data_IF_306691688749
#
_entry.id   IF_306691688749
#
_cell.length_a   1.000
_cell.length_b   1.000
_cell.length_c   1.000
_cell.angle_alpha   90.00
_cell.angle_beta   90.00
_cell.angle_gamma   90.00
#
_symmetry.space_group_name_H-M   'P 1'
#
loop_
_entity.id
_entity.type
_entity.pdbx_description
1 polymer ?
#
# COMPACT_ATOMS: atom_id res chain seq x y z
N UNK A 1 10.12 8.43 11.27
CA UNK A 1 11.43 7.86 13.16
C UNK A 1 11.85 7.45 11.71
N UNK A 2 13.41 8.06 11.63
CA UNK A 2 14.67 7.69 10.97
C UNK A 2 15.41 6.69 12.21
N UNK A 3 15.65 5.43 11.74
CA UNK A 3 16.29 4.47 12.69
C UNK A 3 17.48 4.66 11.92
N UNK A 4 18.73 5.08 12.37
CA UNK A 4 20.03 5.37 12.28
C UNK A 4 20.62 3.75 12.42
N UNK A 5 20.88 3.55 10.99
CA UNK A 5 21.42 2.35 10.90
C UNK A 5 23.12 2.35 10.97
N UNK A 6 23.34 2.02 12.39
CA UNK A 6 24.64 2.37 13.06
C UNK A 6 25.18 0.34 12.66
N UNK A 7 25.50 0.00 11.02
CA UNK A 7 26.42 -0.93 11.13
C UNK A 7 27.44 -0.87 12.02
N UNK A 8 27.99 -1.52 12.68
CA UNK A 8 29.40 -1.32 13.40
C UNK A 8 30.34 -1.59 11.94
N UNK A 9 31.04 -0.52 11.83
CA UNK A 9 32.19 -0.19 11.04
C UNK A 9 33.81 -0.69 11.85
N UNK A 10 33.40 -1.49 12.85
CA UNK A 10 34.49 -1.97 13.93
C UNK A 10 34.94 -3.53 13.44
N UNK A 11 34.37 -4.37 12.69
CA UNK A 11 34.61 -5.56 11.85
C UNK A 11 35.48 -5.56 10.72
N UNK A 12 35.38 -4.23 9.77
CA UNK A 12 35.99 -3.83 8.62
C UNK A 12 37.72 -3.20 9.03
N UNK A 13 37.90 -2.52 10.07
CA UNK A 13 38.94 -2.59 10.39
C UNK A 13 40.43 -3.82 10.64
N UNK A 14 39.93 -4.44 11.28
CA UNK A 14 40.61 -6.02 11.77
C UNK A 14 40.75 -6.88 10.47
N UNK A 15 41.64 -6.29 9.60
CA UNK A 15 42.58 -7.10 8.89
C UNK A 15 43.85 -7.49 9.41
N UNK A 16 43.87 -8.96 10.10
CA UNK A 16 45.06 -9.56 10.41
C UNK A 16 46.04 -8.66 11.11
N UNK A 17 45.41 -8.70 12.40
CA UNK A 17 46.29 -7.74 13.91
C UNK A 17 45.98 -8.02 15.28
N UNK A 18 45.37 -9.46 15.54
CA UNK A 18 45.38 -10.08 16.83
C UNK A 18 45.35 -11.67 17.53
N UNK A 19 46.04 -12.33 17.47
CA UNK A 19 45.80 -13.66 17.92
C UNK A 19 45.67 -13.82 19.07
N UNK A 20 44.52 -13.68 19.47
CA UNK A 20 44.17 -14.21 21.15
C UNK A 20 42.40 -15.50 21.27
N UNK A 21 42.83 -16.53 21.23
CA UNK A 21 42.34 -17.08 21.25
C UNK A 21 40.48 -17.08 22.40
N UNK A 22 39.31 -17.39 21.17
CA UNK A 22 38.07 -18.47 21.82
C UNK A 22 37.80 -18.70 20.79
N UNK A 23 37.29 -20.24 21.14
CA UNK A 23 36.79 -21.10 20.02
C UNK A 23 35.15 -20.80 19.99
N UNK A 24 34.60 -20.22 19.01
CA UNK A 24 33.32 -20.44 18.33
C UNK A 24 33.48 -20.37 16.73
N UNK A 25 34.26 -20.95 16.58
CA UNK A 25 34.50 -20.83 14.96
C UNK A 25 32.98 -21.34 14.37
N UNK A 26 32.02 -20.30 14.23
CA UNK A 26 31.31 -20.25 13.16
C UNK A 26 32.18 -20.38 11.91
N UNK A 27 32.05 -21.36 11.29
CA UNK A 27 33.44 -21.80 9.85
C UNK A 27 32.92 -20.39 9.02
N UNK A 28 33.48 -19.40 8.98
CA UNK A 28 33.06 -18.02 7.86
C UNK A 28 33.07 -18.83 6.51
N UNK A 29 32.77 -18.81 5.68
CA UNK A 29 32.65 -19.04 4.43
C UNK A 29 33.73 -18.10 3.87
N UNK A 30 34.58 -18.68 3.15
CA UNK A 30 35.56 -18.52 2.14
C UNK A 30 35.39 -17.20 1.73
N UNK A 31 36.02 -16.38 1.63
CA UNK A 31 35.76 -14.78 0.99
C UNK A 31 35.96 -14.88 -0.79
N UNK A 32 36.25 -15.84 -1.51
CA UNK A 32 35.74 -16.20 -2.80
C UNK A 32 35.60 -17.87 -2.83
N UNK A 33 34.32 -18.34 -3.39
CA UNK A 33 33.74 -19.61 -3.82
C UNK A 33 33.77 -20.04 -5.29
N UNK A 34 34.65 -19.06 -5.56
CA UNK A 34 34.15 -19.34 -7.66
C UNK A 34 34.73 -20.69 -7.84
N UNK A 35 34.70 -22.05 -8.78
CA UNK A 35 34.67 -22.91 -9.26
C UNK A 35 36.46 -22.67 -10.14
N UNK A 36 37.16 -23.58 -9.50
CA UNK A 36 39.14 -23.10 -9.63
C UNK A 36 39.58 -21.70 -9.10
N UNK A 37 39.16 -21.28 -8.40
CA UNK A 37 39.86 -20.29 -8.04
C UNK A 37 41.06 -20.41 -7.05
N UNK A 38 42.22 -20.07 -7.00
CA UNK A 38 43.45 -20.16 -7.00
C UNK A 38 43.62 -18.76 -5.99
N UNK A 39 43.97 -18.94 -4.32
CA UNK A 39 44.70 -17.87 -3.31
C UNK A 39 45.54 -17.59 -4.07
N UNK A 40 45.14 -15.99 -4.21
CA UNK A 40 46.71 -14.89 -4.47
C UNK A 40 47.67 -15.04 -3.28
N UNK A 41 48.43 -14.81 -3.41
CA UNK A 41 49.85 -14.80 -2.35
C UNK A 41 49.61 -13.02 -1.48
N UNK A 42 49.17 -13.41 -0.25
CA UNK A 42 49.47 -12.60 1.04
C UNK A 42 50.58 -11.74 0.91
N UNK A 43 50.74 -10.81 0.67
CA UNK A 43 51.39 -9.43 0.70
C UNK A 43 51.15 -8.80 2.03
N UNK A 44 52.53 -8.64 2.62
CA UNK A 44 52.58 -7.60 4.33
C UNK A 44 52.62 -6.39 3.40
N UNK A 45 52.33 -4.90 4.32
CA UNK A 45 52.87 -3.68 4.40
C UNK A 45 54.14 -3.82 4.67
N UNK A 46 54.84 -3.04 4.11
CA UNK A 46 56.03 -2.10 4.23
C UNK A 46 56.32 -2.16 5.61
N UNK A 47 57.29 -2.32 6.12
CA UNK A 47 58.15 -2.08 7.44
C UNK A 47 57.89 -0.28 7.82
N UNK A 48 58.34 0.59 6.64
CA UNK A 48 58.00 1.51 7.20
C UNK A 48 56.32 1.96 7.01
N UNK A 49 55.68 2.28 6.04
CA UNK A 49 54.30 1.89 5.95
C UNK A 49 53.89 1.43 6.83
N UNK A 50 53.63 0.34 7.63
CA UNK A 50 53.48 -0.20 8.92
C UNK A 50 53.43 0.26 10.22
N UNK A 51 54.70 0.83 10.58
CA UNK A 51 54.82 1.71 11.54
C UNK A 51 53.88 3.08 11.84
N UNK A 52 53.79 3.97 10.37
CA UNK A 52 52.54 4.75 10.61
C UNK A 52 51.03 4.10 10.76
N UNK A 53 51.25 3.24 10.08
CA UNK A 53 49.81 2.55 10.27
C UNK A 53 49.53 2.31 11.47
N UNK A 54 49.95 1.26 11.86
CA UNK A 54 50.26 1.21 13.59
C UNK A 54 49.76 2.46 14.39
N UNK A 55 50.48 3.34 14.45
CA UNK A 55 49.71 4.39 15.06
C UNK A 55 49.08 4.99 14.77
N UNK A 56 48.18 5.09 13.68
CA UNK A 56 47.18 5.05 13.29
C UNK A 56 46.10 4.88 14.07
N UNK A 57 46.44 3.16 13.97
CA UNK A 57 45.27 2.43 14.85
C UNK A 57 45.47 2.11 16.00
N UNK A 58 46.98 2.66 17.14
CA UNK A 58 46.66 3.03 18.39
C UNK A 58 45.38 4.22 18.13
N UNK A 59 45.64 5.48 17.87
CA UNK A 59 44.54 6.78 17.77
C UNK A 59 42.85 5.74 16.94
N UNK A 60 42.88 5.36 16.49
CA UNK A 60 41.41 4.47 16.28
C UNK A 60 41.01 3.76 17.58
N UNK A 61 41.73 2.99 18.37
CA UNK A 61 41.21 2.38 19.14
C UNK A 61 41.36 3.50 20.36
N UNK A 62 41.25 4.67 20.19
CA UNK A 62 41.58 5.35 21.37
C UNK A 62 39.90 6.27 21.09
N UNK A 63 39.33 5.93 19.90
CA UNK A 63 38.22 6.59 19.52
C UNK A 63 38.72 7.83 18.85
N UNK A 64 40.04 8.31 18.87
CA UNK A 64 41.02 9.31 18.01
C UNK A 64 41.11 9.45 16.22
N UNK A 65 39.39 9.34 15.73
CA UNK A 65 39.60 9.14 14.22
C UNK A 65 40.21 10.54 13.60
N UNK A 66 39.86 11.38 13.98
CA UNK A 66 40.77 12.34 13.15
C UNK A 66 42.09 12.31 13.38
N UNK A 67 43.06 12.28 14.58
CA UNK A 67 44.30 12.30 14.82
C UNK A 67 44.42 10.42 13.85
N UNK A 68 43.95 9.79 13.88
CA UNK A 68 44.46 8.75 12.93
C UNK A 68 44.59 9.06 11.61
N UNK A 69 43.45 9.48 11.23
CA UNK A 69 43.47 10.16 9.67
C UNK A 69 44.60 11.09 9.40
N UNK A 70 44.77 11.93 10.17
CA UNK A 70 45.99 12.97 10.19
C UNK A 70 47.24 12.55 10.10
N UNK A 71 47.42 10.85 10.54
CA UNK A 71 48.74 10.26 10.45
C UNK A 71 48.85 9.36 8.98
N UNK A 72 47.47 8.30 8.69
CA UNK A 72 47.40 8.06 7.64
C UNK A 72 47.77 9.14 6.42
N UNK A 73 46.96 10.30 6.74
CA UNK A 73 47.31 11.24 5.49
C UNK A 73 49.06 11.65 5.08
N UNK A 74 49.58 11.63 5.90
CA UNK A 74 51.00 11.49 5.87
C UNK A 74 51.82 10.77 5.34
N UNK A 75 51.19 9.28 5.11
CA UNK A 75 52.03 8.21 4.33
C UNK A 75 51.90 8.35 2.99
N UNK A 76 52.89 8.15 2.77
CA UNK A 76 53.78 8.22 1.08
C UNK A 76 54.16 6.89 1.20
N UNK A 77 52.93 5.91 0.64
CA UNK A 77 53.83 4.48 0.18
C UNK A 77 54.22 4.47 -1.09
N UNK A 78 55.54 3.67 -1.66
CA UNK A 78 56.03 3.49 -3.04
C UNK A 78 55.08 2.60 -3.64
N UNK A 79 55.14 1.51 -3.34
CA UNK A 79 54.44 0.23 -3.61
C UNK A 79 52.75 0.09 -3.68
N UNK A 80 52.35 -0.75 -4.94
CA UNK A 80 50.76 -0.19 -5.03
C UNK A 80 50.29 -1.36 -3.47
N UNK A 81 50.49 -2.42 -2.82
CA UNK A 81 50.10 -2.92 -2.32
C UNK A 81 49.43 -2.00 -0.61
N UNK A 82 50.77 -1.42 -0.36
CA UNK A 82 51.25 0.00 0.61
C UNK A 82 49.76 1.02 0.69
N UNK A 83 50.18 1.39 -1.18
CA UNK A 83 49.02 2.09 -1.29
C UNK A 83 47.70 1.69 -1.08
N UNK A 84 47.63 0.46 -1.75
CA UNK A 84 46.18 0.25 -1.76
C UNK A 84 45.67 -0.32 -0.34
N UNK A 85 46.12 -0.53 0.87
CA UNK A 85 46.35 -0.67 2.31
C UNK A 85 45.77 0.70 3.12
N UNK A 86 46.55 1.72 2.51
CA UNK A 86 46.72 2.83 3.23
C UNK A 86 45.44 3.52 2.94
N UNK A 87 45.21 3.57 1.81
CA UNK A 87 43.79 3.97 0.87
C UNK A 87 42.55 3.23 1.38
N UNK A 88 42.65 1.89 1.39
CA UNK A 88 41.60 1.47 2.25
C UNK A 88 41.40 1.83 3.93
N UNK A 89 42.66 1.95 4.46
CA UNK A 89 42.29 2.14 6.12
C UNK A 89 41.56 3.66 6.12
N UNK A 90 41.87 4.44 5.02
CA UNK A 90 41.40 6.20 4.94
C UNK A 90 39.98 5.98 4.95
N UNK A 91 39.58 4.92 3.93
CA UNK A 91 38.18 4.89 3.14
C UNK A 91 37.13 4.30 4.18
N UNK A 92 37.88 3.89 5.24
CA UNK A 92 37.12 2.97 5.86
C UNK A 92 36.67 4.03 7.71
N UNK A 93 38.05 4.41 7.68
CA UNK A 93 37.35 5.29 8.89
C UNK A 93 36.67 6.66 8.49
N UNK A 94 36.68 7.41 7.03
CA UNK A 94 35.90 8.08 6.06
C UNK A 94 34.94 7.66 6.46
N UNK A 95 33.92 6.09 5.91
CA UNK A 95 32.91 5.58 5.91
C UNK A 95 32.15 5.54 7.22
N UNK A 96 33.19 5.80 8.34
CA UNK A 96 32.19 5.32 9.74
C UNK A 96 31.60 7.31 10.27
N UNK A 97 32.55 8.02 9.57
CA UNK A 97 31.87 9.80 9.69
C UNK A 97 31.13 10.09 9.24
N UNK A 98 29.74 11.06 9.70
CA UNK A 98 28.64 11.25 9.39
C UNK A 98 28.99 12.34 8.20
N UNK A 99 28.12 12.53 7.23
CA UNK A 99 28.91 13.25 5.86
C UNK A 99 30.08 13.29 4.87
N UNK A 100 31.27 12.54 5.32
CA UNK A 100 32.33 12.07 4.69
C UNK A 100 32.35 10.14 3.86
N UNK A 101 30.92 9.98 3.29
CA UNK A 101 31.12 8.85 2.63
C UNK A 101 31.25 9.39 0.97
N UNK A 102 30.90 10.86 0.55
CA UNK A 102 31.46 10.60 -0.84
C UNK A 102 33.09 10.84 -0.93
N UNK A 103 33.41 11.26 0.16
CA UNK A 103 35.27 10.90 0.36
C UNK A 103 35.87 9.65 0.58
N UNK A 104 35.26 9.21 1.46
CA UNK A 104 35.23 7.12 1.82
C UNK A 104 35.44 6.69 0.55
N UNK A 105 34.12 6.97 -0.90
CA UNK A 105 33.94 6.48 -2.06
C UNK A 105 35.35 6.75 -2.48
N UNK A 106 36.02 7.99 -2.73
CA UNK A 106 37.43 7.71 -3.48
C UNK A 106 38.75 7.13 -2.83
N UNK A 107 39.07 7.08 -1.93
CA UNK A 107 40.03 6.45 -0.84
C UNK A 107 40.03 4.42 -1.25
N UNK A 108 38.31 4.32 -0.78
CA UNK A 108 37.88 2.89 -1.35
C UNK A 108 38.07 3.02 -2.57
N UNK A 109 37.86 3.50 -3.63
CA UNK A 109 37.88 3.30 -5.38
C UNK A 109 39.44 2.56 -5.60
N UNK A 110 39.97 3.74 -4.71
CA UNK A 110 41.56 3.66 -5.50
C UNK A 110 41.88 2.68 -4.53
N UNK A 111 41.54 2.33 -3.53
CA UNK A 111 42.34 0.73 -2.73
C UNK A 111 42.05 -0.50 -3.91
N UNK A 112 41.17 -0.79 -4.27
CA UNK A 112 40.28 -1.86 -5.01
C UNK A 112 41.19 -1.71 -6.42
N UNK A 113 41.21 -0.84 -6.96
CA UNK A 113 41.39 -0.71 -8.38
C UNK A 113 42.54 -1.40 -9.00
N UNK A 114 43.81 -1.46 -7.68
CA UNK A 114 45.37 -2.15 -8.53
C UNK A 114 45.08 -3.91 -8.26
N UNK A 115 44.17 -4.07 -7.81
CA UNK A 115 44.23 -5.20 -6.98
C UNK A 115 45.08 -6.62 -6.86
N UNK A 116 45.26 -5.63 -5.43
CA UNK A 116 46.20 -6.29 -4.86
C UNK A 116 46.49 -6.71 -3.25
N UNK A 117 45.15 -6.00 -3.04
CA UNK A 117 45.12 -6.46 -1.80
C UNK A 117 44.12 -8.32 -1.74
N UNK A 118 44.04 -8.45 -0.23
CA UNK A 118 44.26 -9.81 -0.38
C UNK A 118 42.38 -9.98 -0.60
N UNK A 119 41.79 -11.30 -0.39
CA UNK A 119 40.60 -11.97 -1.04
C UNK A 119 39.50 -11.44 0.06
N UNK A 120 39.84 -11.42 1.19
CA UNK A 120 39.04 -10.83 2.30
C UNK A 120 38.99 -9.11 2.11
N UNK A 121 39.89 -8.75 2.10
CA UNK A 121 40.41 -7.06 1.97
C UNK A 121 39.25 -6.27 0.99
N UNK A 122 39.52 -7.03 -0.08
CA UNK A 122 39.09 -7.04 -1.24
C UNK A 122 37.73 -6.59 -1.77
N UNK A 123 37.04 -7.82 -1.14
CA UNK A 123 35.73 -8.38 -1.26
C UNK A 123 34.98 -7.94 -0.51
N UNK A 124 35.51 -7.79 0.93
CA UNK A 124 34.76 -6.64 1.81
C UNK A 124 34.75 -5.29 1.58
N UNK A 125 35.90 -4.27 0.54
CA UNK A 125 36.02 -3.43 0.14
C UNK A 125 34.82 -2.99 -0.71
N UNK A 126 34.90 -4.04 -1.87
CA UNK A 126 33.98 -4.09 -3.07
C UNK A 126 32.08 -3.53 -2.62
N UNK A 127 32.03 -4.70 -1.26
CA UNK A 127 30.72 -4.75 -0.60
C UNK A 127 30.33 -3.35 -0.08
N UNK A 128 31.68 -2.70 0.74
CA UNK A 128 31.04 -1.45 1.05
C UNK A 128 30.87 -0.52 -0.06
N UNK A 129 32.00 -0.42 -0.75
CA UNK A 129 31.83 0.75 -1.95
C UNK A 129 30.32 0.24 -2.03
N UNK A 130 29.70 -0.62 -2.25
CA UNK A 130 28.29 -1.01 -2.71
C UNK A 130 27.19 -0.01 -2.03
N UNK A 131 27.47 -0.72 -0.70
CA UNK A 131 26.64 0.16 0.55
C UNK A 131 26.91 1.54 0.65
N UNK A 132 28.23 2.11 0.53
CA UNK A 132 27.93 3.81 0.56
C UNK A 132 27.43 4.10 -0.76
N UNK A 133 27.64 3.94 -1.75
CA UNK A 133 26.87 4.08 -3.02
C UNK A 133 25.61 4.55 -2.89
N UNK A 134 24.91 3.63 -2.04
CA UNK A 134 23.30 3.43 -1.82
C UNK A 134 23.01 4.60 -1.04
N UNK A 135 23.89 4.41 0.00
CA UNK A 135 23.90 5.84 1.16
C UNK A 135 24.08 7.30 0.46
N UNK A 136 24.77 7.42 -0.68
CA UNK A 136 25.22 8.98 -0.82
C UNK A 136 24.44 8.62 -2.39
N UNK A 137 22.84 8.31 -2.41
CA UNK A 137 22.22 7.98 -3.41
C UNK A 137 22.76 7.93 -4.95
N UNK A 138 24.05 6.90 -5.30
CA UNK A 138 24.77 7.04 -6.15
C UNK A 138 24.52 5.54 -7.03
N UNK A 139 22.99 5.39 -7.05
CA UNK A 139 22.34 3.82 -6.99
C UNK A 139 23.09 2.81 -8.67
N UNK A 140 23.68 3.44 -9.35
CA UNK A 140 24.08 3.36 -10.45
C UNK A 140 25.90 3.02 -10.36
N UNK A 141 26.65 2.95 -9.48
CA UNK A 141 27.54 2.74 -9.08
C UNK A 141 27.31 1.77 -8.12
N UNK A 142 26.43 1.73 -7.15
CA UNK A 142 25.79 0.44 -6.52
C UNK A 142 25.39 -0.37 -6.76
N UNK A 143 25.23 -0.52 -8.06
CA UNK A 143 25.10 -2.07 -8.66
C UNK A 143 25.89 -2.57 -9.33
N UNK A 144 26.98 -1.11 -9.75
CA UNK A 144 28.41 -1.88 -10.31
C UNK A 144 28.66 -2.18 -9.45
N UNK A 145 29.05 -2.22 -8.31
CA UNK A 145 29.80 -2.58 -6.56
C UNK A 145 29.36 -3.24 -6.48
N UNK A 146 27.96 -3.60 -6.44
CA UNK A 146 27.42 -5.00 -5.94
C UNK A 146 27.82 -6.47 -6.96
N UNK A 147 27.35 -5.71 -8.27
CA UNK A 147 28.12 -6.69 -9.43
C UNK A 147 28.76 -7.11 -9.75
N UNK A 148 30.35 -6.19 -9.34
CA UNK A 148 31.76 -6.52 -9.00
C UNK A 148 31.97 -7.72 -7.67
N UNK A 149 31.54 -7.55 -6.71
CA UNK A 149 31.37 -8.22 -5.21
C UNK A 149 30.89 -9.71 -5.98
N UNK A 150 29.52 -10.00 -6.34
CA UNK A 150 29.16 -11.26 -6.98
C UNK A 150 30.48 -11.53 -7.84
N UNK A 151 31.32 -10.74 -9.16
CA UNK A 151 31.37 -11.21 -9.76
C UNK A 151 32.52 -12.02 -9.36
N UNK A 152 33.37 -11.06 -8.26
CA UNK A 152 34.76 -11.44 -7.28
C UNK A 152 34.88 -12.68 -6.50
N UNK A 153 33.52 -12.48 -5.93
CA UNK A 153 33.58 -14.09 -4.72
C UNK A 153 32.54 -14.78 -6.00
N UNK A 154 31.83 -14.91 -6.36
CA UNK A 154 30.85 -16.00 -7.05
C UNK A 154 30.25 -16.24 -5.85
N UNK A 155 29.72 -15.27 -4.63
CA UNK A 155 28.48 -15.64 -3.82
C UNK A 155 27.45 -14.55 -4.08
N UNK A 156 26.14 -16.17 -3.42
CA UNK A 156 24.65 -15.03 -3.38
C UNK A 156 24.85 -14.60 -1.89
N UNK A 157 24.05 -13.86 -2.11
CA UNK A 157 23.61 -12.94 -0.43
C UNK A 157 22.38 -12.61 -0.84
N UNK A 158 21.64 -12.87 0.25
CA UNK A 158 19.93 -12.30 0.35
C UNK A 158 20.10 -11.30 0.23
N UNK A 159 20.29 -10.14 1.10
CA UNK A 159 20.55 -8.49 1.31
C UNK A 159 20.78 -8.05 0.56
N UNK A 160 22.54 -8.62 -0.54
CA UNK A 160 23.13 -8.03 -1.47
C UNK A 160 21.79 -8.07 -2.79
N UNK A 161 21.65 -8.85 -2.40
CA UNK A 161 20.15 -9.23 -4.00
C UNK A 161 18.94 -7.90 -3.30
N UNK A 162 18.68 -7.95 -2.31
CA UNK A 162 17.57 -7.24 -1.79
C UNK A 162 18.22 -5.62 -1.67
N UNK A 163 19.48 -5.08 -1.80
CA UNK A 163 20.00 -3.71 -1.83
C UNK A 163 20.16 -3.55 -3.47
N UNK A 164 20.20 -4.63 -4.23
CA UNK A 164 20.22 -4.11 -5.66
C UNK A 164 18.71 -4.47 -6.04
N UNK A 165 17.85 -4.40 -5.70
CA UNK A 165 16.62 -4.49 -5.79
C UNK A 165 16.19 -2.89 -5.82
N UNK A 166 16.54 -2.79 -4.46
CA UNK A 166 16.14 -1.37 -4.33
C UNK A 166 17.19 -0.33 -5.03
N UNK A 167 18.40 -0.37 -5.19
CA UNK A 167 19.17 0.21 -6.07
C UNK A 167 18.49 0.65 -7.84
N UNK A 168 18.07 -0.70 -8.63
CA UNK A 168 16.98 -0.91 -9.55
C UNK A 168 15.92 0.55 -9.49
N UNK A 169 15.35 -0.09 -8.07
CA UNK A 169 13.93 0.79 -7.88
C UNK A 169 14.40 2.56 -7.93
N UNK A 170 15.35 2.77 -7.19
CA UNK A 170 15.38 4.32 -7.28
C UNK A 170 16.60 4.77 -8.64
N UNK A 171 16.80 3.93 -9.16
CA UNK A 171 17.39 4.54 -10.50
C UNK A 171 16.49 4.33 -11.28
N UNK A 172 15.00 3.72 -11.05
CA UNK A 172 13.75 3.62 -11.84
C UNK A 172 14.06 3.07 -12.74
N UNK A 173 14.72 1.60 -12.80
CA UNK A 173 14.69 0.28 -13.42
C UNK A 173 14.06 -0.65 -13.41
N UNK A 174 12.66 -0.40 -13.20
CA UNK A 174 12.06 -0.70 -12.41
C UNK A 174 11.72 -2.75 -13.16
N UNK A 175 11.64 -2.91 -14.68
CA UNK A 175 11.89 -4.14 -14.87
C UNK A 175 13.10 -4.78 -13.93
N UNK A 176 14.39 -4.26 -14.47
CA UNK A 176 15.34 -5.18 -13.41
C UNK A 176 15.19 -5.26 -11.66
N UNK A 177 14.29 -4.97 -11.16
CA UNK A 177 13.93 -5.47 -9.59
C UNK A 177 13.96 -6.31 -9.42
N UNK A 178 12.44 -6.86 -10.47
CA UNK A 178 12.36 -8.72 -9.95
C UNK A 178 13.08 -9.31 -10.06
N UNK A 179 14.56 -10.04 -10.83
CA UNK A 179 15.37 -10.94 -10.73
C UNK A 179 16.33 -10.90 -9.57
N UNK A 180 16.38 -9.58 -8.95
CA UNK A 180 17.16 -9.61 -7.88
C UNK A 180 16.24 -9.82 -6.71
N UNK A 181 15.53 -9.57 -6.45
CA UNK A 181 14.45 -9.54 -5.61
C UNK A 181 13.42 -11.00 -5.29
N UNK A 182 13.44 -11.57 -6.70
CA UNK A 182 13.08 -13.41 -6.79
C UNK A 182 14.76 -14.44 -5.96
N UNK A 183 15.72 -13.68 -6.20
CA UNK A 183 16.69 -14.43 -5.98
C UNK A 183 17.28 -14.16 -4.30
N UNK A 184 16.40 -13.22 -3.81
CA UNK A 184 16.94 -12.60 -2.72
C UNK A 184 15.77 -13.54 -1.62
N UNK A 185 14.31 -13.51 -2.35
CA UNK A 185 13.24 -14.66 -1.83
C UNK A 185 14.12 -16.16 -1.81
N UNK A 186 14.76 -16.73 -2.80
CA UNK A 186 14.97 -17.56 -2.40
C UNK A 186 16.20 -17.93 -1.58
N UNK A 187 17.32 -17.20 -1.17
CA UNK A 187 17.91 -17.58 -0.80
C UNK A 187 17.95 -17.04 1.17
N UNK A 188 16.75 -15.96 1.52
CA UNK A 188 16.35 -16.09 2.53
C UNK A 188 15.62 -17.39 3.48
N UNK A 189 16.53 -17.66 4.85
CA UNK A 189 15.89 -18.80 4.70
C UNK A 189 14.64 -18.44 6.35
N UNK A 190 14.34 -17.67 7.05
CA UNK A 190 13.51 -16.94 7.13
C UNK A 190 12.91 -15.82 6.60
N UNK A 191 11.23 -15.69 6.17
CA UNK A 191 11.34 -15.02 4.98
C UNK A 191 11.07 -13.43 5.53
N UNK A 192 11.93 -13.00 4.03
CA UNK A 192 11.95 -11.57 4.53
C UNK A 192 11.19 -10.62 3.67
N UNK A 193 10.18 -9.98 4.40
CA UNK A 193 9.22 -8.83 3.62
C UNK A 193 9.70 -8.34 2.09
N UNK A 194 10.73 -7.86 2.47
CA UNK A 194 11.13 -6.50 1.42
C UNK A 194 11.53 -6.80 0.00
N UNK A 195 12.23 -7.75 -0.16
CA UNK A 195 12.22 -8.42 -1.62
C UNK A 195 10.66 -8.72 -2.71
N UNK A 196 9.61 -9.16 -1.39
CA UNK A 196 8.88 -9.18 -2.15
C UNK A 196 7.63 -7.78 -2.71
N UNK A 197 8.24 -6.69 -1.40
CA UNK A 197 7.54 -5.94 -1.64
C UNK A 197 7.93 -4.91 -2.91
N UNK A 198 9.67 -4.82 -3.29
CA UNK A 198 9.93 -4.83 -4.30
C UNK A 198 9.99 -4.92 -5.74
N UNK A 199 9.35 -6.71 -5.28
CA UNK A 199 9.12 -7.07 -6.86
C UNK A 199 7.54 -6.50 -6.68
N UNK A 200 6.56 -6.31 -6.28
CA UNK A 200 5.20 -5.95 -6.31
C UNK A 200 5.31 -4.81 -6.72
N UNK A 201 6.37 -3.78 -6.24
CA UNK A 201 6.20 -2.44 -6.57
C UNK A 201 6.27 -2.34 -7.91
N UNK A 202 7.39 -2.99 -8.72
CA UNK A 202 7.87 -2.88 -9.99
C UNK A 202 6.79 -3.72 -10.83
N UNK A 203 5.99 -4.66 -10.37
CA UNK A 203 4.95 -5.10 -11.30
C UNK A 203 3.82 -3.46 -11.34
N UNK A 204 3.41 -3.56 -9.80
CA UNK A 204 2.72 -2.27 -10.30
C UNK A 204 2.59 -0.99 -10.82
N UNK A 205 4.31 -0.58 -10.60
CA UNK A 205 4.11 0.48 -11.32
C UNK A 205 4.37 0.54 -12.91
N UNK A 206 4.93 -0.96 -13.34
CA UNK A 206 4.88 -1.33 -14.89
C UNK A 206 3.28 -1.86 -15.01
N UNK A 207 2.10 -1.63 -14.55
CA UNK A 207 1.03 -2.01 -14.68
C UNK A 207 0.44 -3.29 -15.09
N UNK A 208 1.81 -3.63 -14.85
CA UNK A 208 1.40 -5.65 -14.51
C UNK A 208 0.59 -6.30 -13.29
N UNK A 209 -0.42 -5.77 -13.57
CA UNK A 209 -1.54 -5.99 -12.45
C UNK A 209 -2.30 -7.15 -11.97
N UNK A 210 -2.05 -8.48 -13.26
CA UNK A 210 -1.95 -9.71 -12.52
C UNK A 210 -1.21 -10.37 -11.86
N UNK A 211 0.34 -10.03 -12.44
CA UNK A 211 1.41 -10.60 -11.52
C UNK A 211 1.70 -9.42 -10.18
N UNK A 212 1.21 -8.41 -10.33
CA UNK A 212 1.38 -7.88 -8.85
C UNK A 212 -0.03 -8.54 -7.74
N UNK A 213 -1.27 -8.82 -8.37
CA UNK A 213 -1.87 -9.80 -7.62
C UNK A 213 -1.19 -10.97 -7.36
N UNK A 214 -0.57 -11.65 -7.78
CA UNK A 214 0.58 -13.25 -7.65
C UNK A 214 1.58 -12.72 -6.53
N UNK A 215 1.93 -11.50 -6.82
CA UNK A 215 2.57 -10.93 -5.74
C UNK A 215 2.14 -10.87 -4.18
N UNK A 216 1.29 -10.38 -4.48
CA UNK A 216 0.09 -9.97 -2.92
C UNK A 216 -0.45 -11.24 -2.44
N UNK A 217 -0.52 -12.39 -3.12
CA UNK A 217 -1.15 -13.31 -2.90
C UNK A 217 -0.19 -14.20 -1.94
N UNK A 218 1.29 -14.06 -2.54
CA UNK A 218 1.81 -14.62 -1.72
C UNK A 218 2.62 -13.69 -0.54
N UNK A 219 2.48 -12.65 -0.57
CA UNK A 219 2.81 -11.94 0.65
C UNK A 219 1.62 -11.97 1.65
N UNK A 220 0.48 -12.24 1.41
CA UNK A 220 -0.53 -12.45 2.42
C UNK A 220 -0.05 -13.96 2.97
N UNK A 221 0.21 -15.10 2.09
CA UNK A 221 0.37 -16.58 2.08
C UNK A 221 1.27 -16.65 3.18
N UNK A 222 2.91 -15.97 2.87
CA UNK A 222 3.78 -15.95 3.66
C UNK A 222 3.88 -14.92 4.79
N UNK A 223 3.18 -13.89 4.91
CA UNK A 223 3.11 -13.01 5.77
C UNK A 223 1.30 -12.63 6.29
N UNK A 224 0.61 -13.88 7.10
CA UNK A 224 -0.57 -13.63 7.11
C UNK A 224 -0.86 -13.03 8.27
N UNK A 225 -0.39 -12.42 8.88
CA UNK A 225 -0.11 -11.93 10.62
C UNK A 225 -0.49 -10.61 10.34
N UNK A 226 -0.13 -10.12 9.05
CA UNK A 226 0.35 -8.68 8.43
C UNK A 226 -0.67 -7.92 7.77
N UNK A 227 -1.81 -7.45 8.85
CA UNK A 227 -3.38 -6.45 8.12
C UNK A 227 -3.27 -5.98 6.82
N UNK A 228 -2.01 -5.51 6.94
CA UNK A 228 -1.73 -4.41 5.65
C UNK A 228 -1.87 -5.01 4.06
N UNK A 229 -1.24 -6.33 3.92
CA UNK A 229 -1.28 -7.43 2.49
C UNK A 229 -3.09 -7.73 2.81
N UNK A 230 -3.88 -8.13 3.29
CA UNK A 230 -5.13 -8.56 3.08
C UNK A 230 -5.72 -7.11 2.34
N UNK A 231 -5.45 -6.11 3.07
CA UNK A 231 -6.52 -5.11 2.16
C UNK A 231 -6.03 -4.40 0.91
N UNK A 232 -4.35 -4.63 1.24
CA UNK A 232 -3.93 -4.20 -0.45
C UNK A 232 -4.41 -5.62 -1.35
N UNK A 233 -4.21 -6.37 -1.06
CA UNK A 233 -4.76 -7.71 -1.45
C UNK A 233 -6.13 -7.78 -2.37
N UNK A 234 -7.29 -7.39 -1.40
CA UNK A 234 -8.50 -6.92 -1.95
C UNK A 234 -8.52 -5.72 -2.55
N UNK A 235 -8.09 -4.94 -3.11
CA UNK A 235 -7.64 -3.60 -3.44
C UNK A 235 -6.86 -4.12 -4.71
N UNK A 236 -6.07 -5.00 -4.87
CA UNK A 236 -5.62 -5.77 -6.24
C UNK A 236 -7.00 -6.25 -6.72
N UNK A 237 -7.11 -7.01 -6.52
CA UNK A 237 -8.40 -7.91 -6.91
C UNK A 237 -9.45 -7.02 -7.87
N UNK A 238 -10.02 -5.89 -6.89
CA UNK A 238 -10.63 -5.03 -7.75
C UNK A 238 -10.13 -4.22 -8.80
N UNK A 239 -9.12 -3.81 -9.48
CA UNK A 239 -8.35 -3.31 -9.96
C UNK A 239 -7.98 -4.18 -11.27
N UNK A 240 -8.38 -6.03 -11.09
CA UNK A 240 -8.58 -6.59 -12.24
C UNK A 240 -9.66 -7.25 -12.24
N UNK A 241 -10.58 -6.45 -11.80
CA UNK A 241 -11.97 -6.84 -11.38
C UNK A 241 -12.65 -8.40 -11.18
N UNK A 242 -11.89 -8.60 -10.44
CA UNK A 242 -12.09 -9.98 -9.67
C UNK A 242 -12.84 -9.50 -8.43
N UNK A 243 -13.97 -9.58 -8.65
CA UNK A 243 -14.70 -8.92 -7.62
C UNK A 243 -15.46 -9.77 -6.26
N UNK A 244 -15.17 -10.98 -6.81
CA UNK A 244 -15.06 -12.48 -6.29
C UNK A 244 -14.27 -12.60 -5.18
N UNK A 245 -12.68 -13.10 -5.60
CA UNK A 245 -11.76 -12.73 -4.73
C UNK A 245 -11.46 -11.81 -4.53
N UNK A 246 -11.56 -10.23 -4.23
CA UNK A 246 -11.69 -9.37 -3.76
C UNK A 246 -12.44 -9.33 -2.75
N UNK A 247 -13.79 -10.13 -2.36
CA UNK A 247 -15.09 -10.18 -1.44
C UNK A 247 -14.26 -11.55 -0.68
N UNK A 248 -13.99 -12.07 -0.83
CA UNK A 248 -13.49 -13.27 0.42
C UNK A 248 -12.15 -13.33 1.02
N UNK A 249 -11.43 -11.90 0.26
CA UNK A 249 -10.25 -11.66 0.93
C UNK A 249 -10.69 -10.36 2.20
N UNK A 250 -11.38 -9.11 1.49
CA UNK A 250 -11.72 -8.44 2.37
C UNK A 250 -12.67 -8.97 3.79
N UNK A 251 -13.91 -9.56 3.38
CA UNK A 251 -14.29 -10.47 4.14
C UNK A 251 -13.89 -11.14 5.31
N UNK A 252 -12.94 -11.87 4.75
CA UNK A 252 -11.28 -12.84 6.16
C UNK A 252 -10.65 -11.83 6.58
N UNK A 253 -10.11 -10.62 6.09
CA UNK A 253 -9.55 -9.25 6.76
C UNK A 253 -10.51 -8.85 8.07
N UNK A 254 -12.07 -8.81 7.36
CA UNK A 254 -12.66 -8.46 7.99
C UNK A 254 -12.95 -9.29 9.79
N UNK A 255 -12.98 -10.28 9.15
CA UNK A 255 -13.31 -11.25 10.53
C UNK A 255 -12.04 -11.70 11.68
N UNK A 256 -10.90 -11.24 10.84
CA UNK A 256 -9.71 -11.35 11.55
C UNK A 256 -9.58 -9.54 12.37
N UNK A 257 -10.53 -9.10 12.03
CA UNK A 257 -10.33 -7.23 12.70
C UNK A 257 -9.09 -6.86 12.19
N UNK A 258 -9.00 -7.25 10.76
CA UNK A 258 -7.63 -6.33 9.99
C UNK A 258 -8.59 -5.31 9.21
N UNK A 259 -9.72 -5.32 9.16
CA UNK A 259 -10.16 -3.74 8.35
C UNK A 259 -10.94 -2.73 9.14
N UNK A 260 -9.39 -1.56 9.30
CA UNK A 260 -9.75 -0.45 10.71
C UNK A 260 -9.78 0.47 9.87
N UNK A 261 -10.56 1.10 8.53
CA UNK A 261 -10.56 1.79 7.78
C UNK A 261 -11.92 2.39 7.22
N UNK A 262 -12.48 3.64 7.03
CA UNK A 262 -13.58 4.00 6.55
C UNK A 262 -14.06 3.17 5.20
N UNK A 263 -12.70 3.61 4.45
CA UNK A 263 -12.47 3.37 3.11
C UNK A 263 -12.68 1.73 2.75
N UNK A 264 -12.01 0.82 3.75
CA UNK A 264 -11.88 -0.52 3.85
C UNK A 264 -13.62 -1.17 3.80
N UNK A 265 -13.98 -0.40 4.93
CA UNK A 265 -15.81 -1.06 5.27
C UNK A 265 -16.65 -0.82 3.88
N UNK A 266 -16.41 0.43 3.47
CA UNK A 266 -16.98 0.81 2.39
C UNK A 266 -16.91 -0.14 1.28
N UNK A 267 -15.85 -0.09 0.58
CA UNK A 267 -14.93 -1.30 -0.39
C UNK A 267 -15.79 -2.78 0.29
N UNK A 268 -15.68 -3.42 1.18
CA UNK A 268 -16.39 -4.58 1.60
C UNK A 268 -18.24 -4.35 1.86
N UNK A 269 -18.62 -3.37 1.89
CA UNK A 269 -19.94 -2.88 1.40
C UNK A 269 -20.41 -2.98 0.00
N UNK A 270 -19.40 -2.21 -0.55
CA UNK A 270 -19.82 -2.12 -2.19
C UNK A 270 -19.60 -3.59 -2.48
N UNK A 271 -18.92 -4.37 -2.64
CA UNK A 271 -18.62 -5.49 -2.79
C UNK A 271 -19.46 -6.89 -2.37
N UNK A 272 -20.14 -6.39 -1.48
CA UNK A 272 -21.62 -6.97 -1.09
C UNK A 272 -22.82 -7.04 -2.13
N UNK A 273 -23.06 -5.35 -2.29
CA UNK A 273 -23.47 -5.13 -3.22
C UNK A 273 -23.47 -5.84 -4.59
N UNK A 274 -22.28 -5.76 -4.75
CA UNK A 274 -22.02 -6.44 -6.84
C UNK A 274 -21.89 -7.79 -6.81
N UNK A 275 -22.09 -8.58 -5.40
CA UNK A 275 -21.81 -9.99 -5.56
C UNK A 275 -23.43 -10.20 -5.14
N UNK A 276 -24.63 -9.25 -5.27
CA UNK A 276 -25.84 -10.00 -4.98
C UNK A 276 -26.31 -9.86 -3.15
N UNK A 277 -25.88 -9.56 -2.45
CA UNK A 277 -25.84 -9.75 -0.79
C UNK A 277 -25.71 -8.30 -0.60
N UNK A 278 -26.93 -7.28 -1.22
CA UNK A 278 -27.51 -6.00 -0.43
C UNK A 278 -27.94 -5.91 0.95
N UNK A 279 -28.30 -6.74 1.96
CA UNK A 279 -28.48 -6.76 2.81
C UNK A 279 -27.65 -7.12 3.92
N UNK A 280 -26.31 -7.74 3.49
CA UNK A 280 -24.80 -7.58 4.50
C UNK A 280 -24.65 -6.32 4.18
N UNK A 281 -24.29 -5.93 3.00
CA UNK A 281 -23.81 -4.49 2.94
C UNK A 281 -24.37 -3.44 4.04
N UNK A 282 -25.84 -3.40 3.98
CA UNK A 282 -26.21 -2.51 4.76
C UNK A 282 -26.42 -2.75 6.46
N UNK A 283 -25.96 -3.55 6.33
CA UNK A 283 -26.01 -4.58 8.07
C UNK A 283 -24.22 -3.52 8.50
N UNK A 284 -23.44 -4.03 7.76
CA UNK A 284 -21.71 -4.16 7.88
C UNK A 284 -21.88 -2.08 7.89
N UNK A 285 -22.41 -1.34 7.04
CA UNK A 285 -22.36 0.18 7.17
C UNK A 285 -23.13 0.59 8.65
N UNK A 286 -24.37 -0.36 8.84
CA UNK A 286 -25.21 0.63 10.25
C UNK A 286 -23.52 0.01 10.97
N UNK A 287 -23.46 -1.14 11.26
CA UNK A 287 -22.65 -1.19 12.10
C UNK A 287 -21.28 -0.09 12.63
N UNK A 288 -21.11 -0.16 11.57
CA UNK A 288 -19.72 0.64 11.69
C UNK A 288 -20.04 2.38 11.58
N UNK A 289 -21.41 2.32 11.30
CA UNK A 289 -21.73 4.17 11.92
C UNK A 289 -22.05 3.99 13.03
N UNK A 290 -22.39 3.10 13.29
CA UNK A 290 -23.09 3.30 15.03
C UNK A 290 -21.77 3.29 16.06
N UNK A 291 -20.55 2.30 15.36
CA UNK A 291 -19.33 2.42 16.15
C UNK A 291 -18.25 3.87 16.13
N UNK A 292 -18.48 4.42 15.18
CA UNK A 292 -18.19 5.87 14.58
C UNK A 292 -17.03 5.53 13.38
N UNK A 293 -16.73 4.35 12.96
CA UNK A 293 -16.06 4.42 12.02
C UNK A 293 -16.30 4.78 10.59
N UNK A 294 -17.57 4.37 10.21
CA UNK A 294 -17.90 5.10 9.19
C UNK A 294 -19.23 6.63 9.40
N UNK A 295 -18.86 7.57 8.78
CA UNK A 295 -19.41 9.24 9.25
C UNK A 295 -21.35 8.40 9.28
N UNK A 296 -21.76 9.27 10.32
CA UNK A 296 -23.27 9.17 10.54
C UNK A 296 -23.41 10.56 9.61
N UNK A 297 -23.63 11.51 7.86
CA UNK A 297 -24.26 11.78 7.55
C UNK A 297 -25.33 11.45 6.47
N UNK A 298 -25.96 12.40 5.76
CA UNK A 298 -27.17 12.09 4.72
C UNK A 298 -26.78 10.90 3.72
N UNK A 299 -25.10 11.20 3.16
CA UNK A 299 -25.01 10.51 2.16
C UNK A 299 -24.79 8.72 2.53
N UNK A 300 -24.11 8.98 3.87
CA UNK A 300 -23.87 7.23 4.54
C UNK A 300 -25.85 6.56 4.42
N UNK A 301 -26.74 7.77 4.99
CA UNK A 301 -27.72 7.07 5.36
C UNK A 301 -28.22 6.82 3.76
N UNK A 302 -28.05 7.53 3.08
CA UNK A 302 -28.80 7.48 1.31
C UNK A 302 -28.59 6.17 0.97
N UNK A 303 -27.17 6.03 1.60
CA UNK A 303 -26.04 4.63 0.81
C UNK A 303 -26.83 3.56 1.57
N UNK A 304 -26.96 3.40 2.81
CA UNK A 304 -27.72 2.14 3.75
C UNK A 304 -29.02 2.35 3.13
N UNK A 305 -29.94 3.32 3.19
CA UNK A 305 -30.97 3.07 2.46
C UNK A 305 -31.03 2.31 1.36
N UNK A 306 -30.08 3.15 0.23
CA UNK A 306 -29.99 2.02 -1.14
C UNK A 306 -29.80 0.76 -1.16
N UNK A 307 -29.03 0.71 -0.39
CA UNK A 307 -28.32 -1.02 -0.06
C UNK A 307 -29.78 -2.05 0.51
N UNK A 308 -30.91 -1.36 1.63
CA UNK A 308 -31.95 -2.05 2.36
C UNK A 308 -32.74 -1.84 1.05
N UNK A 309 -32.95 -0.94 -0.34
CA UNK A 309 -34.50 -1.02 -1.71
C UNK A 309 -33.82 -2.12 -1.70
N UNK A 310 -32.20 -2.75 -2.37
CA UNK A 310 -32.00 -3.51 -3.34
C UNK A 310 -32.24 -4.56 -2.51
N UNK A 311 -32.45 -4.93 -1.28
CA UNK A 311 -32.21 -6.19 -0.13
C UNK A 311 -34.12 -6.23 -0.56
N UNK A 312 -34.66 -5.59 -1.13
CA UNK A 312 -36.44 -5.56 -0.74
C UNK A 312 -36.69 -5.06 0.62
N UNK A 313 -36.01 -4.53 1.74
CA UNK A 313 -36.46 -4.14 2.68
C UNK A 313 -37.01 -2.34 2.94
N UNK A 314 -38.00 -2.40 2.07
CA UNK A 314 -38.66 -1.24 1.64
C UNK A 314 -39.13 -0.15 2.39
N UNK A 315 -39.87 -0.60 3.86
CA UNK A 315 -39.82 0.66 5.08
C UNK A 315 -38.64 0.40 6.05
N UNK A 316 -37.62 -0.40 5.78
CA UNK A 316 -36.47 0.19 6.54
C UNK A 316 -35.73 1.10 5.52
N UNK A 317 -35.41 1.16 4.22
CA UNK A 317 -35.12 1.82 3.25
C UNK A 317 -35.87 3.39 3.73
N UNK A 318 -37.07 3.44 3.32
CA UNK A 318 -37.64 4.31 3.78
C UNK A 318 -36.84 5.03 4.82
N UNK A 319 -37.33 4.52 6.25
CA UNK A 319 -37.05 5.15 7.79
C UNK A 319 -35.02 5.61 7.43
N UNK A 320 -34.40 5.32 7.01
CA UNK A 320 -32.75 5.75 6.54
C UNK A 320 -33.23 7.05 5.97
N UNK A 321 -33.92 7.37 4.06
CA UNK A 321 -34.16 8.26 3.62
C UNK A 321 -34.88 9.56 4.23
N UNK A 322 -35.82 8.72 5.42
CA UNK A 322 -36.32 9.87 6.02
C UNK A 322 -35.63 10.88 6.90
N UNK A 323 -33.92 10.09 7.45
CA UNK A 323 -32.98 10.82 8.39
C UNK A 323 -31.75 11.08 7.28
N UNK A 324 -32.12 10.73 6.16
CA UNK A 324 -30.79 11.74 5.49
C UNK A 324 -31.43 12.71 5.18
N UNK A 325 -32.86 13.21 4.98
CA UNK A 325 -33.63 13.97 4.30
C UNK A 325 -33.54 14.60 5.28
N UNK A 326 -33.51 14.44 6.53
CA UNK A 326 -33.83 15.41 7.91
C UNK A 326 -32.30 16.00 7.66
N UNK A 327 -31.20 15.35 7.63
CA UNK A 327 -29.90 16.00 7.77
C UNK A 327 -29.28 16.77 6.62
N UNK A 328 -29.63 16.53 5.50
CA UNK A 328 -30.02 17.49 4.04
C UNK A 328 -30.80 18.59 3.91
N UNK A 329 -31.89 18.34 4.08
CA UNK A 329 -33.30 18.50 3.33
C UNK A 329 -33.28 18.30 1.87
N UNK A 330 -32.89 17.38 1.56
CA UNK A 330 -32.31 16.73 0.03
C UNK A 330 -34.21 16.81 -0.78
N UNK A 331 -34.80 17.19 -1.69
CA UNK A 331 -35.62 17.21 -2.14
C UNK A 331 -35.58 15.18 -2.78
N UNK A 332 -34.93 14.66 -2.84
CA UNK A 332 -34.82 13.67 -3.68
C UNK A 332 -34.56 12.99 -2.57
N UNK A 333 -34.25 12.94 -1.17
CA UNK A 333 -33.80 12.04 -0.28
C UNK A 333 -35.56 11.90 0.40
N UNK A 334 -36.01 13.33 0.46
CA UNK A 334 -38.14 12.82 0.50
C UNK A 334 -38.45 12.04 -0.72
N UNK A 335 -37.97 12.24 -2.10
CA UNK A 335 -38.87 11.54 -3.26
C UNK A 335 -38.43 10.21 -2.99
N UNK A 336 -37.48 9.52 -2.70
CA UNK A 336 -37.10 8.04 -2.65
C UNK A 336 -37.43 7.76 -1.36
N UNK A 337 -38.01 8.58 -0.05
CA UNK A 337 -38.33 7.72 1.00
C UNK A 337 -40.13 7.73 0.61
N UNK A 338 -40.62 8.63 -0.16
CA UNK A 338 -41.87 8.34 -0.23
C UNK A 338 -41.97 7.51 -1.84
N UNK A 339 -41.83 7.47 -2.40
CA UNK A 339 -41.78 5.94 -3.17
C UNK A 339 -41.55 4.34 -2.72
N UNK A 340 -40.44 4.92 -1.51
CA UNK A 340 -40.17 3.37 -1.00
C UNK A 340 -41.26 2.93 0.23
N UNK A 341 -41.93 3.87 0.57
CA UNK A 341 -43.54 4.13 1.40
C UNK A 341 -44.57 3.39 0.96
N UNK A 342 -44.91 4.04 -0.63
CA UNK A 342 -45.86 3.68 -1.21
C UNK A 342 -45.68 2.12 -2.03
N UNK A 343 -44.17 1.64 -2.08
CA UNK A 343 -44.08 0.32 -2.05
C UNK A 343 -44.96 -1.16 -1.00
N UNK A 344 -43.88 -0.18 0.18
CA UNK A 344 -44.06 -0.83 1.48
C UNK A 344 -45.49 -0.28 2.34
N UNK A 345 -46.95 -0.35 1.29
CA UNK A 345 -47.81 0.90 1.39
C UNK A 345 -48.16 1.20 2.59
N UNK A 346 -47.30 2.29 3.39
CA UNK A 346 -47.51 2.86 3.92
C UNK A 346 -48.39 4.68 2.89
N UNK A 347 -49.10 4.47 2.66
CA UNK A 347 -49.82 5.79 1.73
C UNK A 347 -49.47 6.89 2.79
N UNK A 348 -50.13 6.90 3.41
CA UNK A 348 -49.85 8.12 4.90
C UNK A 348 -48.45 8.75 4.75
N UNK A 349 -47.39 8.23 4.94
CA UNK A 349 -46.12 8.14 5.05
C UNK A 349 -45.50 8.68 3.63
N UNK A 350 -45.91 8.26 2.46
CA UNK A 350 -45.94 8.26 1.36
C UNK A 350 -46.48 9.69 0.75
N UNK A 351 -47.44 10.03 1.30
CA UNK A 351 -48.11 11.07 0.77
C UNK A 351 -47.14 12.66 1.73
N UNK A 352 -46.88 12.16 2.82
CA UNK A 352 -45.89 13.30 3.40
C UNK A 352 -44.37 13.43 3.14
N UNK A 353 -43.77 12.32 2.56
CA UNK A 353 -42.70 12.28 2.07
C UNK A 353 -42.43 13.30 0.42
N UNK A 354 -43.62 12.86 0.23
CA UNK A 354 -43.82 13.37 -1.08
C UNK A 354 -44.04 15.00 -1.48
N UNK A 355 -44.78 15.22 -0.46
CA UNK A 355 -45.21 16.25 -0.53
C UNK A 355 -43.80 17.24 0.18
N UNK A 356 -43.34 16.78 1.16
CA UNK A 356 -42.10 17.39 1.41
C UNK A 356 -41.15 17.70 0.62
N UNK A 357 -41.01 16.21 -0.75
CA UNK A 357 -39.74 16.42 -1.70
C UNK A 357 -40.36 17.69 -2.95
N UNK A 358 -41.84 18.00 -3.13
CA UNK A 358 -42.25 19.00 -4.02
C UNK A 358 -42.36 20.16 -3.10
N UNK A 359 -42.70 20.43 -2.00
CA UNK A 359 -42.15 21.82 -1.36
C UNK A 359 -40.63 22.22 -1.39
N UNK A 360 -39.86 21.34 -1.37
CA UNK A 360 -38.47 21.42 -1.70
C UNK A 360 -37.81 21.73 -3.16
N UNK A 361 -39.01 21.78 -4.27
CA UNK A 361 -38.34 21.94 -5.39
C UNK A 361 -37.32 20.18 -6.06
N UNK A 362 -38.24 19.16 -5.86
CA UNK A 362 -37.78 18.23 -6.46
C UNK A 362 -38.27 18.20 -7.94
N UNK A 363 -36.92 17.87 -8.49
CA UNK A 363 -36.58 17.59 -10.10
C UNK A 363 -38.34 16.59 -10.53
N UNK A 364 -38.78 16.28 -11.54
CA UNK A 364 -40.01 16.36 -11.98
C UNK A 364 -41.37 16.21 -11.54
N UNK A 365 -41.12 17.34 -10.96
CA UNK A 365 -42.83 17.35 -9.97
C UNK A 365 -43.98 16.65 -10.24
N UNK A 366 -44.02 16.56 -12.00
CA UNK A 366 -45.30 15.47 -12.72
C UNK A 366 -45.28 13.97 -11.87
N UNK A 367 -43.92 13.59 -11.55
CA UNK A 367 -44.11 12.21 -12.00
C UNK A 367 -44.12 12.02 -9.89
N UNK A 368 -43.46 12.81 -9.24
CA UNK A 368 -44.56 13.17 -7.88
C UNK A 368 -45.19 13.28 -7.87
N UNK A 369 -46.11 14.20 -8.58
CA UNK A 369 -47.51 14.06 -8.62
C UNK A 369 -48.39 12.93 -9.23
N UNK A 370 -47.84 12.35 -9.98
CA UNK A 370 -48.43 10.94 -10.27
C UNK A 370 -48.28 9.92 -9.21
N UNK A 371 -47.12 9.67 -8.31
CA UNK A 371 -46.74 8.91 -7.01
C UNK A 371 -47.97 10.06 -6.10
N UNK A 372 -48.54 10.65 -5.73
CA UNK A 372 -49.23 11.28 -4.64
C UNK A 372 -50.56 10.87 -5.06
N UNK A 373 -50.92 10.94 -6.38
CA UNK A 373 -52.24 10.65 -7.16
C UNK A 373 -52.59 9.38 -6.49
N UNK A 374 -51.81 8.01 -7.21
CA UNK A 374 -51.44 6.70 -6.43
C UNK A 374 -51.60 6.59 -4.68
N UNK A 375 -50.77 7.30 -3.76
CA UNK A 375 -51.01 7.03 -2.62
C UNK A 375 -52.32 8.02 -2.00
N UNK A 376 -52.61 9.11 -2.94
CA UNK A 376 -53.85 9.34 -2.33
C UNK A 376 -55.23 8.67 -2.39
N UNK A 377 -55.16 8.16 -3.67
CA UNK A 377 -55.77 6.62 -3.96
C UNK A 377 -56.16 5.90 -3.24
N UNK A 378 -55.23 5.28 -2.74
CA UNK A 378 -55.08 4.05 -2.20
C UNK A 378 -55.46 4.40 -0.49
N UNK A 379 -54.80 5.61 -0.39
CA UNK A 379 -55.50 6.17 1.23
C UNK A 379 -56.80 6.59 0.97
N UNK A 380 -57.77 6.55 0.31
CA UNK A 380 -58.78 6.76 0.37
C UNK A 380 -59.51 8.56 0.39
N UNK A 381 -58.27 9.37 -0.12
CA UNK A 381 -58.59 10.53 -0.35
C UNK A 381 -58.73 10.72 -1.65
N UNK A 382 -59.48 10.63 -2.19
CA UNK A 382 -60.17 10.47 -3.85
C UNK A 382 -59.69 12.28 -3.99
N UNK A 383 -60.46 13.24 -3.78
CA UNK A 383 -60.05 14.70 -3.82
C UNK A 383 -59.01 15.01 -4.19
N UNK A 384 -57.97 15.03 -2.94
CA UNK A 384 -56.43 14.86 -3.33
C UNK A 384 -55.62 13.94 -4.81
N UNK A 385 -56.19 13.18 -4.52
CA UNK A 385 -55.80 12.37 -5.86
C UNK A 385 -56.41 12.48 -7.14
N UNK A 386 -57.45 13.17 -7.15
CA UNK A 386 -58.16 14.09 -8.72
C UNK A 386 -57.25 15.08 -8.91
N UNK A 387 -56.44 16.09 -7.54
CA UNK A 387 -55.93 17.11 -8.13
C UNK A 387 -54.59 16.71 -8.42
N UNK A 388 -54.00 15.98 -8.17
CA UNK A 388 -52.64 15.22 -8.50
C UNK A 388 -53.04 14.36 -9.20
N UNK A 389 -53.70 14.28 -9.90
CA UNK A 389 -53.78 13.34 -11.38
C UNK A 389 -54.10 14.60 -12.69
N UNK A 390 -54.59 15.55 -12.12
CA UNK A 390 -54.73 16.66 -13.04
C UNK A 390 -53.29 17.47 -13.23
N UNK A 391 -52.45 17.70 -12.03
CA UNK A 391 -50.94 18.33 -12.51
C UNK A 391 -50.35 16.65 -12.98
N UNK A 392 -50.18 15.95 -12.90
CA UNK A 392 -49.38 14.31 -13.47
C UNK A 392 -49.53 14.49 -15.09
N UNK A 393 -50.90 14.79 -15.74
CA UNK A 393 -51.13 14.99 -17.18
C UNK A 393 -50.73 16.16 -17.76
N UNK A 394 -50.06 17.34 -17.22
CA UNK A 394 -49.24 18.30 -17.76
C UNK A 394 -47.95 17.84 -18.34
N UNK A 395 -47.11 16.82 -17.60
CA UNK A 395 -46.40 15.61 -18.68
C UNK A 395 -46.88 14.66 -19.32
N UNK A 396 -46.05 15.07 -20.74
CA UNK A 396 -46.46 14.61 -22.00
C UNK A 396 -46.51 13.34 -21.73
N UNK A 397 -45.06 12.74 -21.53
CA UNK A 397 -44.69 11.41 -20.84
C UNK A 397 -46.01 10.29 -19.99
N UNK A 398 -46.23 11.09 -18.97
CA UNK A 398 -47.45 10.65 -18.17
C UNK A 398 -48.55 10.77 -18.50
N UNK A 399 -48.93 11.47 -19.45
CA UNK A 399 -50.38 11.99 -19.69
C UNK A 399 -51.15 10.79 -19.89
N UNK A 400 -51.15 9.88 -20.73
CA UNK A 400 -51.82 8.50 -20.93
C UNK A 400 -51.84 7.37 -19.77
N UNK A 401 -51.11 7.36 -19.09
CA UNK A 401 -51.37 6.62 -17.54
C UNK A 401 -51.89 7.49 -16.90
N UNK A 402 -52.07 8.76 -16.59
CA UNK A 402 -52.71 9.42 -15.92
C UNK A 402 -54.17 9.85 -16.28
N UNK A 403 -54.47 9.91 -17.50
CA UNK A 403 -55.86 10.00 -17.90
C UNK A 403 -56.27 8.81 -17.89
N UNK A 404 -55.92 7.57 -17.61
CA UNK A 404 -56.08 6.36 -17.46
C UNK A 404 -56.71 6.41 -15.72
N UNK A 405 -56.44 6.81 -14.93
CA UNK A 405 -56.36 7.30 -13.57
C UNK A 405 -57.94 7.95 -13.61
N UNK A 406 -58.27 8.96 -14.59
CA UNK A 406 -59.19 9.80 -14.21
C UNK A 406 -60.36 9.20 -13.50
N UNK A 407 -61.13 8.50 -14.90
CA UNK A 407 -62.44 8.12 -14.82
C UNK A 407 -62.41 7.22 -13.57
N UNK A 408 -61.50 6.07 -12.54
CA UNK A 408 -61.41 5.28 -12.01
C UNK A 408 -61.74 6.17 -10.69
N UNK A 409 -60.27 6.83 -10.41
CA UNK A 409 -60.80 8.06 -9.38
C UNK A 409 -62.38 8.58 -8.90
N UNK A 410 -62.66 8.89 -9.93
CA UNK A 410 -64.17 9.52 -9.89
C UNK A 410 -65.24 8.86 -9.68
N UNK A 411 -65.09 7.06 -10.33
CA UNK A 411 -66.28 6.48 -10.07
C UNK A 411 -66.06 5.99 -8.24
N UNK A 412 -64.57 6.08 -7.98
CA UNK A 412 -64.07 5.69 -6.62
C UNK A 412 -65.31 6.10 -5.08
N UNK A 413 -64.88 7.96 -6.23
CA UNK A 413 -65.24 8.85 -4.66
C UNK A 413 -66.71 8.86 -4.96
N UNK A 414 -67.17 9.14 -5.94
CA UNK A 414 -68.92 8.67 -6.27
C UNK A 414 -69.48 7.39 -5.43
N UNK A 415 -68.57 6.50 -5.49
CA UNK A 415 -69.37 5.32 -4.74
C UNK A 415 -69.12 5.78 -3.08
N UNK A 416 -67.94 6.59 -2.93
CA UNK A 416 -68.12 6.89 -1.44
C UNK A 416 -68.86 8.36 -1.12
N UNK A 417 -69.71 9.04 -1.88
CA UNK A 417 -70.46 9.93 -1.54
C UNK A 417 -69.43 11.36 -1.78
N UNK A 418 -68.25 11.30 -2.14
CA UNK A 418 -67.18 12.38 -2.34
C UNK A 418 -67.67 13.07 -3.80
N UNK A 419 -67.49 14.33 -3.82
CA UNK A 419 -67.80 14.99 -5.09
C UNK A 419 -66.59 15.83 -5.67
N UNK A 420 -66.25 15.16 -6.88
CA UNK A 420 -64.94 15.86 -7.24
C UNK A 420 -64.62 16.04 -8.60
#
# INVERSE_FOLDING_TARGET
>A
MKRTFKMSAVALVLGAGAILSAPVAMAQSAPVICPGYEKGKTTLVGERTGKKVQKAFEFYNEDLIDDALNVLYEIDPSDDFDKAYVQRFIGNLLASQEGQGGKALGYLVQSVEPQVLNDVEHSQTLKLLGDLSMQEEKYTDAIKWYGKWMDFTCKTDADVFTRLAQAYYESKQLDKMVEPADKAIALYEEPNKNPYVLKLTSYYERKMYPETVAVAEELVRTFPEEATWWSRLGFFYLLVEDYKKGLSTFELAYQQGYLEKENEIKTLAQLYQTNGMPYRAAKLLEKHMKDGLVKNDADMLANIANAYHQAKNFSQAAGLYAQAAQKSSDPEHYRKQGTLLMIAEDYKGAIKALENALERGADDPEKIHFSLMEANFYAGNYKAAYKHVLEAKKDRSLRRNASAWEPYIKEKAKNRGINI
#
